data_IF_424115145739
#
_entry.id   IF_424115145739
#
_cell.length_a   1.000
_cell.length_b   1.000
_cell.length_c   1.000
_cell.angle_alpha   90.00
_cell.angle_beta   90.00
_cell.angle_gamma   90.00
#
_symmetry.space_group_name_H-M   'P 1'
#
loop_
_entity.id
_entity.type
_entity.pdbx_description
1 polymer ?
#
# COMPACT_ATOMS: atom_id res chain seq x y z
N UNK A 1 -2.46 7.95 -2.24
CA UNK A 1 -1.65 7.60 -2.81
C UNK A 1 -1.33 6.12 -2.19
N UNK A 2 -1.15 5.52 -3.63
CA UNK A 2 -1.23 3.86 -3.82
C UNK A 2 0.84 3.91 -3.91
N UNK A 3 0.96 2.96 -2.45
CA UNK A 3 2.31 3.17 -2.24
C UNK A 3 3.28 1.78 -2.83
N UNK A 4 2.43 0.34 -2.70
CA UNK A 4 3.15 -0.29 -4.16
C UNK A 4 1.67 -0.19 -4.82
N UNK A 5 1.96 0.32 -5.58
CA UNK A 5 0.95 0.40 -7.08
C UNK A 5 1.53 -0.53 -7.90
N UNK A 6 2.51 -0.95 -8.11
CA UNK A 6 2.24 -1.86 -8.99
C UNK A 6 2.31 -1.32 -10.77
N UNK A 7 1.65 -1.74 -10.97
CA UNK A 7 1.23 -1.57 -12.58
C UNK A 7 -0.13 -0.68 -12.15
N UNK A 8 -0.75 0.01 -11.59
CA UNK A 8 -1.73 0.61 -11.05
C UNK A 8 -3.49 -0.20 -10.21
N UNK A 9 -3.38 -1.40 -10.62
CA UNK A 9 -4.31 -2.59 -10.33
C UNK A 9 -5.46 -2.13 -9.67
N UNK A 10 -5.02 -1.40 -8.13
CA UNK A 10 -5.78 -1.30 -6.66
C UNK A 10 -6.24 0.13 -6.89
N UNK A 11 -5.25 0.97 -7.71
CA UNK A 11 -6.13 2.47 -8.01
C UNK A 11 -7.05 2.70 -9.50
N UNK A 12 -6.89 1.73 -9.94
CA UNK A 12 -8.42 1.42 -11.12
C UNK A 12 -9.38 1.05 -10.55
N UNK A 13 -9.54 0.59 -9.00
CA UNK A 13 -10.54 0.33 -8.30
C UNK A 13 -11.09 1.51 -7.72
N UNK A 14 -10.35 2.35 -7.31
CA UNK A 14 -10.80 3.55 -6.49
C UNK A 14 -11.02 4.97 -7.51
N UNK A 15 -9.78 4.93 -8.33
CA UNK A 15 -10.03 6.07 -8.63
C UNK A 15 -11.13 6.92 -10.01
N UNK A 16 -12.11 5.86 -10.30
CA UNK A 16 -13.02 6.19 -11.50
C UNK A 16 -14.13 7.12 -10.65
N UNK A 17 -14.46 6.38 -9.48
CA UNK A 17 -15.73 6.80 -8.55
C UNK A 17 -15.02 8.01 -8.41
N UNK A 18 -14.03 8.68 -8.20
CA UNK A 18 -13.47 9.88 -7.78
C UNK A 18 -13.91 10.93 -9.40
N UNK A 19 -14.47 10.82 -10.41
CA UNK A 19 -14.45 11.65 -11.47
C UNK A 19 -13.69 12.57 -11.85
N UNK A 20 -12.48 12.09 -11.81
CA UNK A 20 -11.08 12.74 -12.07
C UNK A 20 -10.96 14.12 -11.16
N UNK A 21 -11.38 13.92 -9.85
CA UNK A 21 -11.62 14.98 -9.23
C UNK A 21 -10.39 14.99 -8.17
N UNK A 22 -9.52 15.59 -7.37
CA UNK A 22 -8.50 15.78 -6.54
C UNK A 22 -7.25 14.78 -7.32
N UNK A 23 -6.31 13.76 -6.45
CA UNK A 23 -5.01 13.48 -7.07
C UNK A 23 -4.87 12.36 -6.61
N UNK A 24 -4.67 11.22 -7.65
CA UNK A 24 -3.97 9.81 -7.35
C UNK A 24 -2.55 9.73 -7.79
N UNK A 25 -1.57 9.35 -6.32
CA UNK A 25 -0.89 9.07 -6.79
C UNK A 25 -0.27 8.17 -6.49
N UNK A 26 0.77 6.99 -7.63
CA UNK A 26 1.20 5.96 -7.84
C UNK A 26 2.81 6.18 -7.35
N UNK A 27 2.87 5.56 -6.42
CA UNK A 27 4.64 5.20 -6.00
C UNK A 27 4.81 3.35 -6.02
N UNK A 28 5.91 3.19 -6.48
CA UNK A 28 6.60 1.42 -6.31
C UNK A 28 8.02 1.84 -6.53
N UNK A 29 8.56 0.90 -5.92
CA UNK A 29 9.95 0.81 -6.85
C UNK A 29 10.41 0.04 -7.67
N UNK A 30 9.41 -0.27 -8.21
CA UNK A 30 9.79 -1.31 -9.99
C UNK A 30 9.02 -0.11 -11.08
N UNK A 31 10.03 0.65 -11.37
CA UNK A 31 9.48 1.81 -12.30
C UNK A 31 9.05 0.82 -13.61
N UNK A 32 9.45 -0.14 -14.18
CA UNK A 32 9.00 -0.61 -15.30
C UNK A 32 7.60 -1.12 -15.28
N UNK A 33 6.86 -1.59 -13.88
CA UNK A 33 5.11 -1.88 -13.95
C UNK A 33 4.79 -0.67 -13.34
N UNK A 34 5.35 0.36 -12.95
CA UNK A 34 4.80 2.05 -12.63
C UNK A 34 4.33 2.14 -13.83
N UNK A 35 4.96 2.25 -15.36
CA UNK A 35 4.75 2.96 -15.98
C UNK A 35 3.75 2.78 -17.09
N UNK A 36 3.65 1.03 -16.82
CA UNK A 36 2.70 0.59 -17.39
C UNK A 36 1.08 0.52 -16.69
N UNK A 37 1.01 1.75 -15.83
CA UNK A 37 0.15 1.93 -15.49
C UNK A 37 -0.46 3.00 -16.19
N UNK A 38 0.29 3.69 -17.14
CA UNK A 38 -0.25 5.13 -18.02
C UNK A 38 -1.29 4.26 -18.99
N UNK A 39 -1.18 2.54 -19.64
CA UNK A 39 -1.65 2.54 -20.54
C UNK A 39 -3.03 2.32 -19.86
N UNK A 40 -3.26 1.75 -18.69
CA UNK A 40 -4.24 1.59 -18.02
C UNK A 40 -5.22 2.01 -17.93
N UNK A 41 -4.62 3.53 -17.39
CA UNK A 41 -5.15 4.77 -16.63
C UNK A 41 -5.98 5.26 -17.77
N UNK A 42 -5.07 5.92 -19.08
CA UNK A 42 -5.87 6.50 -20.30
C UNK A 42 -6.91 5.16 -20.72
N UNK A 43 -7.09 3.86 -20.95
CA UNK A 43 -8.03 3.04 -21.29
C UNK A 43 -9.27 3.15 -20.14
N UNK A 44 -8.86 3.25 -18.88
CA UNK A 44 -9.86 3.73 -17.65
C UNK A 44 -10.79 5.21 -17.87
N UNK A 45 -9.96 6.37 -18.70
CA UNK A 45 -10.80 7.46 -18.95
C UNK A 45 -9.64 8.51 -17.74
N UNK A 46 -9.08 7.79 -16.89
CA UNK A 46 -8.31 8.28 -15.54
C UNK A 46 -7.26 9.42 -16.11
N UNK A 47 -7.34 10.90 -15.59
CA UNK A 47 -6.42 12.19 -15.82
C UNK A 47 -5.84 12.61 -14.96
N UNK A 48 -6.55 12.26 -13.51
CA UNK A 48 -6.19 13.04 -12.24
C UNK A 48 -5.01 11.90 -11.65
N UNK A 49 -4.34 11.72 -12.10
CA UNK A 49 -3.27 10.29 -11.79
C UNK A 49 -1.68 11.31 -11.87
N UNK A 50 -0.25 10.89 -11.16
CA UNK A 50 0.66 11.04 -11.01
C UNK A 50 1.61 9.78 -10.92
N UNK A 51 2.54 9.47 -11.14
CA UNK A 51 3.44 8.42 -10.88
C UNK A 51 4.69 9.40 -10.61
N UNK A 52 4.98 8.69 -9.68
CA UNK A 52 5.99 8.43 -8.76
C UNK A 52 6.91 7.61 -8.25
N UNK A 53 7.96 7.41 -9.00
CA UNK A 53 9.63 6.68 -9.12
C UNK A 53 10.16 6.82 -8.00
N UNK A 54 10.94 5.97 -6.95
CA UNK A 54 11.31 6.16 -5.31
C UNK A 54 12.39 7.61 -5.51
N UNK A 55 13.35 7.78 -6.75
CA UNK A 55 13.75 9.10 -6.76
C UNK A 55 13.16 10.43 -7.42
N UNK A 56 11.65 10.39 -7.41
CA UNK A 56 10.91 12.03 -7.42
C UNK A 56 10.85 12.69 -7.06
N UNK A 57 11.31 13.86 -7.13
CA UNK A 57 11.46 14.89 -6.42
C UNK A 57 10.31 15.47 -5.40
N UNK A 58 9.07 14.77 -5.67
CA UNK A 58 7.86 15.49 -5.65
C UNK A 58 7.76 14.72 -4.05
N UNK A 59 8.06 13.58 -3.92
CA UNK A 59 8.24 12.69 -3.02
C UNK A 59 8.32 13.89 -1.71
N UNK A 60 9.32 14.32 -1.09
CA UNK A 60 9.47 14.75 0.17
C UNK A 60 8.69 15.97 -0.03
N UNK A 61 7.92 16.51 -0.60
CA UNK A 61 6.73 17.92 -0.60
C UNK A 61 5.81 17.05 -0.43
N UNK A 62 5.57 15.84 -0.47
CA UNK A 62 4.55 14.97 -0.38
C UNK A 62 3.98 14.65 1.29
N UNK A 63 5.11 14.37 1.95
CA UNK A 63 4.93 14.16 3.19
C UNK A 63 3.93 14.89 4.38
N UNK A 64 3.16 13.94 4.77
CA UNK A 64 2.02 14.88 5.92
C UNK A 64 1.31 15.03 5.24
N UNK A 65 1.11 15.14 3.54
CA UNK A 65 -0.01 15.72 2.61
C UNK A 65 -1.30 14.69 2.35
N UNK A 66 -1.04 13.40 2.32
CA UNK A 66 -1.89 12.52 1.44
C UNK A 66 -3.05 12.33 2.43
N UNK A 67 -4.10 12.46 2.16
CA UNK A 67 -5.43 12.18 3.00
C UNK A 67 -6.03 10.26 3.24
N UNK A 68 -5.06 10.24 2.10
CA UNK A 68 -5.37 8.37 1.91
C UNK A 68 -3.94 7.76 1.39
N UNK A 69 -3.83 6.90 2.16
CA UNK A 69 -2.41 6.27 1.76
C UNK A 69 -2.77 4.44 1.96
N UNK A 70 -2.47 4.02 0.34
CA UNK A 70 -2.61 2.86 0.41
C UNK A 70 -1.15 1.84 0.45
N UNK A 71 -1.22 0.60 1.20
CA UNK A 71 -0.30 -0.22 1.28
C UNK A 71 -0.74 -1.67 0.83
N UNK A 72 -0.32 -1.74 -0.45
CA UNK A 72 -0.23 -3.36 -0.76
C UNK A 72 0.50 -3.80 -0.92
N UNK A 73 1.25 -4.20 0.08
CA UNK A 73 2.49 -4.79 0.85
C UNK A 73 2.90 -6.19 0.17
N UNK A 74 3.99 -6.61 -0.39
CA UNK A 74 4.44 -7.74 -0.79
C UNK A 74 4.28 -8.86 0.24
N UNK A 75 3.68 -9.82 0.15
CA UNK A 75 2.98 -10.65 1.03
C UNK A 75 3.65 -12.19 0.42
N UNK A 76 4.06 -13.45 1.70
CA UNK A 76 4.10 -14.90 0.72
C UNK A 76 3.14 -15.42 -0.03
N UNK A 77 1.71 -14.58 -0.62
CA UNK A 77 1.10 -14.89 -1.52
C UNK A 77 0.42 -16.20 -1.20
N UNK A 78 0.21 -16.65 -0.26
CA UNK A 78 -0.62 -17.49 0.21
C UNK A 78 -2.17 -17.82 -0.21
N UNK A 79 -2.73 -16.71 0.07
CA UNK A 79 -4.30 -16.29 -0.50
C UNK A 79 -4.09 -16.03 -1.87
N UNK A 80 -2.95 -16.09 -2.93
CA UNK A 80 -3.01 -16.46 -4.23
C UNK A 80 -2.87 -17.12 -4.73
N UNK A 81 -2.55 -18.70 -3.84
CA UNK A 81 -1.97 -19.81 -4.93
C UNK A 81 -2.60 -20.32 -5.69
N UNK A 82 -3.85 -20.65 -5.67
CA UNK A 82 -4.53 -20.45 -7.09
C UNK A 82 -4.07 -20.00 -8.44
N UNK A 83 -3.69 -19.45 -8.19
CA UNK A 83 -3.15 -18.26 -9.51
C UNK A 83 -1.35 -18.73 -9.69
N UNK A 84 -0.59 -18.64 -8.33
CA UNK A 84 0.39 -19.17 -8.64
C UNK A 84 0.80 -20.75 -7.75
N UNK A 85 0.40 -21.54 -7.75
CA UNK A 85 0.75 -22.58 -7.49
C UNK A 85 2.23 -22.70 -6.52
N UNK A 86 3.59 -22.41 -7.30
CA UNK A 86 4.69 -22.70 -6.76
C UNK A 86 4.92 -21.93 -5.90
N UNK A 87 4.14 -21.00 -5.47
CA UNK A 87 4.89 -20.33 -4.05
C UNK A 87 4.45 -21.34 -3.15
N UNK A 88 3.18 -22.60 -3.25
CA UNK A 88 3.57 -23.87 -1.74
C UNK A 88 5.20 -23.89 -1.92
N UNK A 89 5.85 -24.31 -2.63
CA UNK A 89 7.34 -24.88 -2.38
C UNK A 89 8.53 -24.13 -2.36
N UNK A 90 8.04 -22.32 -2.05
CA UNK A 90 9.12 -21.59 -1.99
C UNK A 90 8.72 -20.63 -0.20
N UNK A 91 7.51 -21.32 0.23
CA UNK A 91 7.15 -20.95 1.32
C UNK A 91 8.09 -21.47 2.77
N UNK A 92 9.07 -20.79 3.61
CA UNK A 92 9.48 -20.87 4.62
C UNK A 92 9.40 -20.43 5.91
N UNK A 93 9.46 -20.79 6.94
CA UNK A 93 9.27 -19.90 8.07
C UNK A 93 10.08 -18.87 8.99
N UNK A 94 11.14 -18.39 8.06
CA UNK A 94 12.59 -17.82 7.82
C UNK A 94 11.79 -16.65 6.66
N UNK A 95 11.50 -17.00 5.39
CA UNK A 95 11.01 -16.53 4.48
C UNK A 95 9.38 -15.15 5.04
N UNK A 96 8.73 -16.08 5.68
CA UNK A 96 7.56 -15.44 6.43
C UNK A 96 8.07 -14.41 7.30
N UNK A 97 9.23 -14.44 8.33
CA UNK A 97 9.34 -13.19 9.08
C UNK A 97 9.76 -12.22 8.15
N UNK A 98 10.79 -12.61 6.77
CA UNK A 98 11.84 -11.73 5.79
C UNK A 98 10.27 -10.81 5.48
N UNK A 99 9.29 -11.21 4.98
CA UNK A 99 8.14 -10.65 4.69
C UNK A 99 7.71 -9.93 5.42
N UNK A 100 7.14 -10.34 6.78
CA UNK A 100 6.81 -9.43 8.20
C UNK A 100 7.77 -8.44 8.51
N UNK A 101 9.00 -8.47 8.19
CA UNK A 101 9.92 -7.29 8.84
C UNK A 101 9.92 -6.17 7.20
N UNK A 102 9.75 -6.61 5.81
CA UNK A 102 10.02 -5.65 5.16
C UNK A 102 8.63 -4.94 4.30
N UNK A 103 7.45 -6.24 5.10
CA UNK A 103 6.00 -5.51 4.92
C UNK A 103 6.00 -4.04 6.52
N UNK A 104 6.81 -4.13 7.10
CA UNK A 104 6.55 -3.12 8.02
C UNK A 104 7.76 -1.82 8.14
N UNK A 105 8.78 -2.24 7.45
CA UNK A 105 9.73 -1.00 6.69
C UNK A 105 9.04 0.05 5.90
N UNK A 106 7.79 -0.84 4.85
CA UNK A 106 7.52 -0.05 3.80
C UNK A 106 6.03 0.76 4.53
N UNK A 107 5.65 0.13 5.47
CA UNK A 107 4.52 0.66 6.67
C UNK A 107 5.05 2.30 6.88
N UNK A 108 6.03 1.93 7.70
CA UNK A 108 6.87 2.57 8.26
C UNK A 108 7.00 4.17 7.33
N UNK A 109 7.82 3.65 6.32
CA UNK A 109 8.22 4.83 5.12
C UNK A 109 6.30 5.41 4.58
N UNK A 110 5.37 4.84 4.47
CA UNK A 110 4.41 5.36 3.76
C UNK A 110 3.92 5.94 5.12
N UNK A 111 3.77 5.72 5.49
CA UNK A 111 3.04 6.43 7.28
C UNK A 111 3.53 7.76 7.38
N UNK A 112 4.57 7.99 6.75
CA UNK A 112 5.42 9.65 6.50
C UNK A 112 4.46 10.76 5.67
N UNK A 113 3.35 9.88 4.75
CA UNK A 113 3.10 10.36 3.63
C UNK A 113 1.62 11.39 4.23
N UNK A 114 1.18 10.22 5.12
CA UNK A 114 -0.18 10.60 5.61
C UNK A 114 -0.38 12.00 6.67
N UNK A 115 -1.77 12.46 6.09
CA UNK A 115 -1.67 13.51 7.21
C UNK A 115 -2.20 13.47 8.75
N UNK A 116 -1.66 14.27 9.46
CA UNK A 116 -1.98 13.61 11.02
C UNK A 116 -3.86 13.33 11.40
N UNK A 117 -4.92 13.68 10.14
CA UNK A 117 -6.26 13.63 10.38
C UNK A 117 -6.65 12.14 8.72
N UNK A 118 -5.70 11.97 8.19
CA UNK A 118 -5.26 10.99 7.01
C UNK A 118 -5.84 9.58 7.68
N UNK A 119 -6.03 8.95 6.49
CA UNK A 119 -6.37 7.58 6.44
C UNK A 119 -4.81 6.86 5.98
N UNK A 120 -4.69 5.37 6.35
CA UNK A 120 -3.47 4.45 6.01
C UNK A 120 -4.74 3.13 5.78
N UNK A 121 -4.26 2.62 4.75
CA UNK A 121 -5.21 1.43 4.39
C UNK A 121 -4.18 -0.02 4.22
N UNK A 122 -3.90 -1.10 5.00
CA UNK A 122 -2.88 -1.52 5.13
C UNK A 122 -3.76 -3.26 4.15
N UNK A 123 -3.09 -3.75 3.25
CA UNK A 123 -3.88 -4.60 2.65
C UNK A 123 -2.43 -5.30 2.28
N UNK A 124 -2.78 -7.15 1.89
CA UNK A 124 -1.80 -7.87 2.08
C UNK A 124 -2.69 -9.17 1.13
N UNK A 125 -2.30 -9.85 0.08
CA UNK A 125 -2.49 -11.34 -0.44
C UNK A 125 -2.66 -12.33 0.50
N UNK A 126 -2.44 -12.30 1.62
CA UNK A 126 -1.80 -13.88 2.45
C UNK A 126 -3.06 -13.77 3.55
N UNK A 127 -3.35 -15.29 3.41
CA UNK A 127 -4.24 -15.94 4.39
C UNK A 127 -3.39 -16.17 5.94
N UNK A 128 -2.35 -15.57 6.02
CA UNK A 128 -1.79 -15.71 7.12
C UNK A 128 -1.97 -14.34 8.77
N UNK A 129 -1.66 -14.94 9.74
CA UNK A 129 -2.29 -14.11 10.46
C UNK A 129 -0.83 -13.35 10.32
N UNK A 130 0.08 -14.11 10.93
CA UNK A 130 1.67 -13.46 11.01
C UNK A 130 1.83 -11.99 9.46
N UNK A 131 1.24 -11.93 8.77
CA UNK A 131 1.14 -11.05 7.71
C UNK A 131 0.03 -9.74 7.98
N UNK A 132 -1.24 -10.34 8.32
CA UNK A 132 -2.51 -9.70 8.74
C UNK A 132 -2.98 -9.63 10.52
N UNK A 133 -3.30 -10.01 11.06
CA UNK A 133 -3.80 -9.64 12.53
C UNK A 133 -3.36 -9.49 13.36
N UNK A 134 -1.86 -10.58 13.56
CA UNK A 134 -0.76 -10.34 14.51
C UNK A 134 -0.01 -9.07 13.90
N UNK A 135 0.09 -9.17 12.57
CA UNK A 135 1.17 -7.77 12.64
C UNK A 135 0.08 -6.63 12.51
N UNK A 136 -1.05 -6.31 12.52
CA UNK A 136 -1.72 -5.27 12.55
C UNK A 136 -1.50 -4.40 13.58
N UNK A 137 -1.87 -5.43 14.90
CA UNK A 137 -1.51 -5.06 15.95
C UNK A 137 -0.22 -4.33 16.85
N UNK A 138 0.80 -4.65 15.67
CA UNK A 138 2.15 -3.99 16.00
C UNK A 138 2.15 -2.17 14.89
N UNK A 139 1.66 -2.33 14.28
CA UNK A 139 1.40 -1.32 13.26
C UNK A 139 0.66 -0.38 13.28
N UNK A 140 -0.49 -0.86 14.22
CA UNK A 140 -1.05 0.38 15.08
C UNK A 140 -0.74 0.98 15.81
N UNK A 141 0.51 0.36 16.79
CA UNK A 141 1.00 1.02 17.60
C UNK A 141 2.17 1.91 17.16
N UNK A 142 2.66 1.55 16.13
CA UNK A 142 3.44 2.21 16.01
C UNK A 142 3.01 3.49 15.34
N UNK A 143 1.66 3.57 14.28
CA UNK A 143 0.85 4.79 13.50
C UNK A 143 0.58 5.64 14.80
N UNK A 144 0.05 5.09 16.07
CA UNK A 144 0.03 6.04 17.22
C UNK A 144 1.26 6.81 18.25
N UNK A 145 2.15 6.24 17.69
CA UNK A 145 3.26 6.85 18.52
C UNK A 145 3.63 7.60 17.23
N UNK A 146 3.41 8.29 16.12
CA UNK A 146 3.98 9.01 15.32
C UNK A 146 2.83 10.13 15.15
N UNK A 147 1.84 10.25 15.78
CA UNK A 147 0.99 11.34 15.86
C UNK A 147 0.78 11.65 17.08
N UNK A 148 1.24 12.51 17.48
CA UNK A 148 1.69 13.28 19.26
C UNK A 148 -0.18 14.15 19.51
N UNK A 149 -0.58 13.74 18.97
CA UNK A 149 -2.59 14.18 19.48
C UNK A 149 -3.56 13.21 19.09
N UNK A 150 -4.50 13.06 20.55
CA UNK A 150 -5.66 12.68 20.17
C UNK A 150 -5.85 11.31 19.44
N UNK A 151 -5.74 10.13 20.24
CA UNK A 151 -6.44 9.12 20.10
C UNK A 151 -7.67 8.85 19.76
N UNK A 152 -7.82 8.44 18.24
CA UNK A 152 -8.97 8.64 17.12
C UNK A 152 -8.20 7.17 16.13
N UNK A 153 -9.14 5.97 16.23
CA UNK A 153 -9.35 4.57 15.69
C UNK A 153 -8.70 4.73 14.20
N UNK A 154 -7.89 4.13 14.44
CA UNK A 154 -6.92 3.17 13.29
C UNK A 154 -7.57 2.15 14.13
N UNK A 155 -8.99 1.74 12.84
CA UNK A 155 -9.53 0.56 13.19
C UNK A 155 -9.44 -0.45 11.87
N UNK A 156 -8.38 -1.38 12.01
CA UNK A 156 -8.29 -2.78 11.38
C UNK A 156 -9.86 -3.02 10.92
N UNK A 157 -10.15 -2.50 9.66
CA UNK A 157 -11.40 -3.71 8.72
C UNK A 157 -10.60 -4.57 7.97
N UNK A 158 -11.32 -5.77 8.83
CA UNK A 158 -10.79 -6.80 8.18
C UNK A 158 -11.71 -7.31 6.85
N UNK A 159 -11.25 -7.33 6.02
CA UNK A 159 -12.71 -7.86 4.51
C UNK A 159 -12.84 -9.14 5.48
N UNK A 160 -14.62 -9.55 4.95
CA UNK A 160 -15.10 -10.61 5.34
C UNK A 160 -15.07 -11.31 4.40
#
# INVERSE_FOLDING_TARGET
>A
MDFCAGSGGKALAFAPPMLNRGQVFLHDTRDTKLFESRQRFRKAGIKNYTILPPSHPLLPKLRGKMDWVLVDAPCSQTGALRRNPDMKWTYTDDRLWQWVAQQREIFEVALKYVKDDGKIVYATCSTLEEENAIHLCSLCRLAKGTTGSSAQRWSAVESP
#
